data_IF_244701542808
#
_entry.id   IF_244701542808
#
_cell.length_a   1.000
_cell.length_b   1.000
_cell.length_c   1.000
_cell.angle_alpha   90.00
_cell.angle_beta   90.00
_cell.angle_gamma   90.00
#
_symmetry.space_group_name_H-M   'P 1'
#
loop_
_entity.id
_entity.type
_entity.pdbx_description
1 polymer ?
#
# COMPACT_ATOMS: atom_id res chain seq x y z
N UNK A 1 -26.47 4.38 -26.32
CA UNK A 1 -25.68 4.53 -24.37
C UNK A 1 -24.75 3.40 -25.20
N UNK A 2 -23.47 4.01 -24.99
CA UNK A 2 -22.11 3.84 -25.03
C UNK A 2 -22.37 2.57 -23.58
N UNK A 3 -21.82 1.13 -23.75
CA UNK A 3 -22.03 -0.02 -22.34
C UNK A 3 -20.35 0.37 -22.15
N UNK A 4 -20.04 1.08 -21.37
CA UNK A 4 -18.68 1.19 -20.43
C UNK A 4 -19.25 0.27 -19.44
N UNK A 5 -17.63 -0.49 -19.75
CA UNK A 5 -17.64 -1.56 -18.37
C UNK A 5 -16.75 -1.05 -17.11
N UNK A 6 -17.40 -1.04 -16.33
CA UNK A 6 -17.38 -0.47 -14.84
C UNK A 6 -16.42 -1.80 -13.70
N UNK A 7 -15.60 -1.30 -13.09
CA UNK A 7 -14.93 -2.29 -12.05
C UNK A 7 -15.71 -1.89 -11.10
N UNK A 8 -16.83 -3.10 -10.18
CA UNK A 8 -17.25 -2.79 -8.97
C UNK A 8 -16.55 -3.24 -8.01
N UNK A 9 -16.09 -2.46 -7.40
CA UNK A 9 -15.81 -2.75 -5.82
C UNK A 9 -17.47 -2.84 -4.78
N UNK A 10 -17.35 -3.86 -3.89
CA UNK A 10 -18.11 -3.91 -2.77
C UNK A 10 -17.93 -3.68 -1.93
N UNK A 11 -18.31 -2.82 -0.44
CA UNK A 11 -17.50 -2.88 0.58
C UNK A 11 -18.52 -2.52 1.69
N UNK A 12 -18.33 -2.75 2.89
CA UNK A 12 -19.12 -2.20 3.93
C UNK A 12 -18.85 -0.66 4.14
N UNK A 13 -17.66 -0.53 4.19
CA UNK A 13 -17.20 1.09 4.84
C UNK A 13 -15.69 1.12 3.64
N UNK A 14 -16.12 1.77 2.84
CA UNK A 14 -15.17 2.54 1.46
C UNK A 14 -13.99 3.27 1.96
N UNK A 15 -14.13 4.04 3.46
CA UNK A 15 -12.77 4.54 4.23
C UNK A 15 -11.55 3.61 4.83
N UNK A 16 -11.57 2.72 4.57
CA UNK A 16 -11.08 1.45 5.20
C UNK A 16 -9.95 0.73 3.93
N UNK A 17 -10.62 1.17 2.66
CA UNK A 17 -10.14 0.35 1.43
C UNK A 17 -8.53 0.97 1.42
N UNK A 18 -7.81 0.02 0.72
CA UNK A 18 -6.67 0.76 0.80
C UNK A 18 -6.02 1.52 0.12
N UNK A 19 -6.72 2.15 -1.36
CA UNK A 19 -6.74 2.78 -2.54
C UNK A 19 -6.88 4.13 -1.48
N UNK A 20 -7.88 4.64 -0.20
CA UNK A 20 -8.24 5.36 -0.08
C UNK A 20 -7.11 5.70 1.56
N UNK A 21 -6.95 4.65 2.02
CA UNK A 21 -5.92 4.62 3.28
C UNK A 21 -4.60 5.15 2.76
N UNK A 22 -4.39 4.68 1.44
CA UNK A 22 -2.99 5.18 0.88
C UNK A 22 -3.13 6.20 0.04
N UNK A 23 -3.48 7.04 0.27
CA UNK A 23 -4.18 8.13 -0.45
C UNK A 23 -3.95 8.43 -2.12
N UNK A 24 -4.02 6.93 -2.65
CA UNK A 24 -4.08 6.75 -3.95
C UNK A 24 -5.20 7.07 -4.62
N UNK A 25 -6.60 7.00 -3.74
CA UNK A 25 -7.83 8.08 -4.19
C UNK A 25 -7.93 9.09 -2.86
N UNK A 26 -8.47 10.09 -3.04
CA UNK A 26 -9.15 10.97 -2.36
C UNK A 26 -10.52 11.13 -2.21
N UNK A 27 -11.68 11.66 -1.45
CA UNK A 27 -12.75 11.64 -1.55
C UNK A 27 -12.74 13.42 -1.92
N UNK A 28 -13.48 13.36 -2.77
CA UNK A 28 -13.51 14.91 -3.04
C UNK A 28 -14.86 15.76 -2.66
N UNK A 29 -15.92 14.94 -2.97
CA UNK A 29 -17.01 15.07 -2.56
C UNK A 29 -17.97 14.14 -1.52
N UNK A 30 -19.06 14.50 -1.05
CA UNK A 30 -20.13 14.25 -0.33
C UNK A 30 -18.97 13.25 0.71
N UNK A 31 -19.27 11.50 1.28
CA UNK A 31 -18.96 10.91 2.05
C UNK A 31 -18.51 9.51 1.38
N UNK A 32 -17.81 8.82 2.50
CA UNK A 32 -17.48 7.23 2.27
C UNK A 32 -19.46 6.48 2.60
N UNK A 33 -19.20 5.36 2.10
CA UNK A 33 -19.90 4.22 2.23
C UNK A 33 -19.58 3.67 3.63
N UNK A 34 -21.10 3.53 4.52
CA UNK A 34 -20.58 3.52 5.75
C UNK A 34 -21.38 2.29 5.62
N UNK A 35 -21.08 0.94 6.87
CA UNK A 35 -22.26 0.32 7.02
C UNK A 35 -23.30 -0.05 7.39
N UNK A 36 -24.17 -0.26 6.52
CA UNK A 36 -25.81 -0.57 6.64
C UNK A 36 -26.21 0.90 5.23
N UNK A 37 -25.46 1.45 4.59
CA UNK A 37 -25.90 1.88 3.01
C UNK A 37 -26.37 0.66 2.38
N UNK A 38 -27.41 1.20 1.96
CA UNK A 38 -28.02 0.11 1.04
C UNK A 38 -28.58 0.85 -0.58
N UNK A 39 -28.07 0.36 -2.07
CA UNK A 39 -28.08 1.56 -3.00
C UNK A 39 -27.01 2.52 -3.04
N UNK A 40 -26.24 2.69 -2.19
CA UNK A 40 -25.29 3.84 -2.23
C UNK A 40 -24.06 3.69 -3.08
N UNK A 41 -23.37 4.87 -3.80
CA UNK A 41 -22.18 4.41 -4.71
C UNK A 41 -21.12 5.25 -4.67
N UNK A 42 -19.95 5.18 -4.71
CA UNK A 42 -19.15 6.46 -4.41
C UNK A 42 -18.71 5.70 -6.50
N UNK A 43 -18.47 7.03 -7.03
CA UNK A 43 -18.15 7.23 -8.40
C UNK A 43 -16.54 8.03 -8.44
N UNK A 44 -16.05 7.68 -9.38
CA UNK A 44 -14.74 8.55 -9.85
C UNK A 44 -15.40 9.97 -10.67
N UNK A 45 -14.23 11.16 -9.93
CA UNK A 45 -14.55 12.38 -10.50
C UNK A 45 -14.74 12.22 -12.18
N UNK A 46 -13.75 11.51 -13.18
CA UNK A 46 -14.10 11.70 -14.60
C UNK A 46 -15.24 11.08 -15.63
N UNK A 47 -15.80 10.09 -14.41
CA UNK A 47 -17.27 8.91 -14.70
C UNK A 47 -17.81 10.31 -14.45
N UNK A 48 -18.24 10.49 -13.40
CA UNK A 48 -19.61 11.96 -12.85
C UNK A 48 -18.72 13.06 -14.14
N UNK A 49 -17.83 14.08 -14.08
CA UNK A 49 -17.61 14.95 -15.04
C UNK A 49 -18.09 14.22 -17.25
N UNK A 50 -17.99 12.79 -17.35
CA UNK A 50 -18.41 12.68 -18.46
C UNK A 50 -19.43 12.31 -18.89
N UNK A 51 -20.71 11.99 -17.59
CA UNK A 51 -21.90 12.01 -17.39
C UNK A 51 -22.36 13.07 -16.96
N UNK A 52 -21.75 14.29 -16.60
CA UNK A 52 -22.19 15.12 -16.08
C UNK A 52 -23.05 15.08 -14.54
N UNK A 53 -22.80 14.06 -14.04
CA UNK A 53 -23.36 13.22 -12.62
C UNK A 53 -22.82 14.03 -11.16
N UNK A 54 -24.16 14.16 -10.34
CA UNK A 54 -23.43 15.18 -8.94
C UNK A 54 -24.13 14.12 -7.78
N UNK A 55 -23.57 14.70 -6.95
CA UNK A 55 -24.26 14.10 -5.73
C UNK A 55 -25.93 13.86 -5.41
N UNK A 56 -26.50 12.51 -5.01
CA UNK A 56 -27.39 12.95 -4.74
C UNK A 56 -28.20 12.31 -6.40
N UNK A 57 -27.54 12.25 -7.20
CA UNK A 57 -27.77 11.72 -8.76
C UNK A 57 -28.25 10.00 -8.53
N UNK A 58 -29.25 9.70 -9.48
CA UNK A 58 -29.03 8.09 -9.66
C UNK A 58 -28.89 7.42 -10.83
N UNK A 59 -27.77 6.57 -10.87
CA UNK A 59 -26.62 5.90 -11.78
C UNK A 59 -27.47 4.27 -11.70
N UNK A 60 -28.03 3.63 -12.47
CA UNK A 60 -28.50 2.54 -12.92
C UNK A 60 -27.25 1.48 -13.43
N UNK A 61 -27.09 0.75 -12.65
CA UNK A 61 -25.96 -0.65 -13.10
C UNK A 61 -26.68 -1.58 -13.66
N UNK A 62 -26.29 -2.33 -14.41
CA UNK A 62 -26.74 -3.74 -15.19
C UNK A 62 -25.83 -5.01 -15.11
N UNK A 63 -26.20 -5.94 -14.41
CA UNK A 63 -24.80 -6.72 -14.44
C UNK A 63 -24.14 -6.77 -15.59
N UNK A 64 -22.94 -7.83 -15.56
CA UNK A 64 -22.07 -8.05 -16.64
C UNK A 64 -23.18 -9.62 -17.43
N UNK A 65 -23.48 -9.28 -18.78
CA UNK A 65 -23.98 -10.89 -19.38
C UNK A 65 -23.03 -11.62 -19.14
N UNK A 66 -22.78 -13.08 -17.98
CA UNK A 66 -22.36 -13.60 -18.47
C UNK A 66 -23.37 -14.83 -18.27
N UNK A 67 -23.02 -16.16 -18.83
CA UNK A 67 -24.59 -17.48 -19.04
C UNK A 67 -24.53 -17.62 -17.32
N UNK A 68 -25.50 -17.78 -16.97
CA UNK A 68 -26.07 -18.84 -15.90
C UNK A 68 -26.18 -17.05 -14.97
N UNK A 69 -25.83 -15.82 -15.21
CA UNK A 69 -25.95 -14.62 -13.99
C UNK A 69 -27.47 -14.51 -14.04
N UNK A 70 -28.46 -14.57 -13.12
CA UNK A 70 -29.38 -13.90 -12.64
C UNK A 70 -29.46 -12.77 -12.15
N UNK A 71 -28.54 -12.01 -12.26
CA UNK A 71 -28.64 -10.11 -11.63
C UNK A 71 -29.75 -9.15 -12.04
N UNK A 72 -30.03 -8.17 -11.19
CA UNK A 72 -31.14 -7.46 -11.85
C UNK A 72 -30.33 -6.33 -11.79
N UNK A 73 -30.73 -5.24 -13.04
CA UNK A 73 -30.65 -4.30 -12.85
C UNK A 73 -30.74 -3.31 -11.37
N UNK A 74 -29.98 -2.72 -10.99
CA UNK A 74 -30.38 -1.77 -9.61
C UNK A 74 -29.99 -0.23 -9.35
N UNK A 75 -30.51 0.68 -9.67
CA UNK A 75 -30.17 2.28 -9.82
C UNK A 75 -30.03 2.37 -7.60
N UNK A 76 -28.54 2.93 -7.83
CA UNK A 76 -27.75 3.54 -6.77
C UNK A 76 -27.97 4.95 -7.04
N UNK A 77 -28.10 5.06 -5.67
CA UNK A 77 -27.51 6.99 -5.37
C UNK A 77 -26.26 7.13 -5.15
N UNK A 78 -25.94 8.30 -6.02
CA UNK A 78 -24.38 9.04 -5.91
C UNK A 78 -24.20 9.48 -4.55
N UNK A 79 -23.44 8.98 -3.20
CA UNK A 79 -23.06 9.26 -1.76
C UNK A 79 -21.72 10.27 -1.90
N UNK A 80 -20.62 9.80 -2.96
CA UNK A 80 -19.72 10.74 -3.01
C UNK A 80 -19.04 10.63 -4.35
N UNK A 81 -18.26 11.45 -4.30
CA UNK A 81 -17.17 11.53 -5.46
C UNK A 81 -15.52 11.37 -5.20
N UNK A 82 -14.87 10.61 -6.14
CA UNK A 82 -13.58 10.60 -5.54
C UNK A 82 -12.77 10.80 -6.75
N UNK A 83 -11.43 11.09 -6.15
CA UNK A 83 -10.16 11.31 -7.22
C UNK A 83 -9.22 10.74 -7.22
N UNK A 84 -8.55 10.49 -8.23
CA UNK A 84 -6.64 9.73 -7.97
C UNK A 84 -6.41 8.97 -9.05
N UNK A 85 -5.40 8.24 -8.98
CA UNK A 85 -5.16 7.10 -9.95
C UNK A 85 -4.23 6.08 -9.13
N UNK A 86 -5.01 4.91 -9.28
CA UNK A 86 -4.34 3.56 -8.98
C UNK A 86 -2.81 3.87 -9.35
N UNK A 87 -1.57 3.57 -8.23
CA UNK A 87 -0.47 3.36 -8.52
C UNK A 87 -0.30 1.87 -9.39
N UNK A 88 -1.05 1.17 -10.54
CA UNK A 88 -0.16 0.10 -11.15
C UNK A 88 1.03 -0.04 -11.91
N UNK A 89 1.51 -1.15 -11.20
CA UNK A 89 3.00 -0.99 -12.31
C UNK A 89 2.91 -1.16 -13.37
N UNK A 90 3.28 -0.78 -14.02
CA UNK A 90 3.75 -0.66 -15.69
C UNK A 90 3.34 -1.65 -16.02
N UNK A 91 2.54 -2.85 -16.52
CA UNK A 91 2.91 -3.67 -17.72
C UNK A 91 2.72 -3.96 -18.89
N UNK A 92 2.83 -2.59 -19.05
CA UNK A 92 3.26 -2.26 -20.71
C UNK A 92 2.04 -2.13 -21.53
N UNK A 93 0.73 -2.72 -21.09
CA UNK A 93 -0.77 -3.11 -21.37
C UNK A 93 -1.71 -2.20 -19.98
N UNK A 94 -1.77 -1.72 -19.83
CA UNK A 94 -2.31 -1.14 -18.65
C UNK A 94 -2.95 0.05 -19.08
N UNK A 95 -3.93 0.67 -19.22
CA UNK A 95 -4.98 1.33 -19.65
C UNK A 95 -5.57 1.80 -18.08
N UNK A 96 -5.03 2.71 -17.42
CA UNK A 96 -5.92 3.27 -16.09
C UNK A 96 -7.41 2.71 -16.06
N UNK A 97 -7.76 1.80 -15.75
CA UNK A 97 -9.31 1.74 -15.30
C UNK A 97 -9.74 2.39 -14.00
N UNK A 98 -8.67 3.25 -13.28
CA UNK A 98 -9.19 4.01 -12.57
C UNK A 98 -10.68 4.86 -12.12
N UNK A 99 -10.67 5.53 -13.15
CA UNK A 99 -11.88 6.20 -14.29
C UNK A 99 -13.45 5.05 -13.93
N UNK A 100 -12.90 4.27 -14.51
CA UNK A 100 -14.23 3.39 -14.40
C UNK A 100 -13.92 2.30 -12.85
N UNK A 101 -13.90 2.83 -11.87
CA UNK A 101 -13.87 2.51 -10.88
C UNK A 101 -14.86 2.91 -9.89
N UNK A 102 -15.57 2.00 -9.29
CA UNK A 102 -17.01 2.43 -8.39
C UNK A 102 -16.74 1.60 -7.13
N UNK A 103 -17.58 2.08 -5.73
CA UNK A 103 -17.31 1.38 -4.99
C UNK A 103 -19.04 1.81 -4.43
N UNK A 104 -19.43 0.48 -4.18
CA UNK A 104 -20.97 0.39 -3.61
C UNK A 104 -20.77 -0.60 -2.41
N UNK A 105 -21.81 -0.35 -1.92
CA UNK A 105 -22.30 -1.11 -0.54
C UNK A 105 -22.42 -2.73 -1.03
N UNK A 106 -22.43 -3.59 0.05
CA UNK A 106 -21.88 -4.84 -0.32
C UNK A 106 -23.55 -6.21 -0.50
N UNK A 107 -24.71 -4.97 0.31
CA UNK A 107 -25.99 -5.80 -0.01
C UNK A 107 -26.15 -5.87 -1.43
N UNK A 108 -26.17 -4.64 -1.49
CA UNK A 108 -26.89 -4.62 -3.11
C UNK A 108 -26.11 -4.72 -3.91
N UNK A 109 -24.79 -5.29 -4.06
CA UNK A 109 -23.74 -5.92 -4.85
C UNK A 109 -24.44 -7.40 -5.15
N UNK A 110 -24.43 -7.76 -4.37
CA UNK A 110 -25.21 -9.16 -4.07
C UNK A 110 -26.35 -9.46 -4.96
N UNK A 111 -27.40 -8.50 -4.70
CA UNK A 111 -27.97 -8.61 -5.38
C UNK A 111 -28.38 -8.23 -6.96
N UNK A 112 -27.52 -6.93 -7.43
CA UNK A 112 -27.39 -6.60 -8.45
C UNK A 112 -26.60 -8.12 -9.00
N UNK A 113 -25.57 -8.69 -8.77
CA UNK A 113 -24.75 -10.13 -9.41
C UNK A 113 -25.71 -11.47 -9.30
N UNK A 114 -27.02 -11.00 -8.68
CA UNK A 114 -27.94 -12.36 -8.68
C UNK A 114 -27.36 -13.64 -7.33
N UNK A 115 -26.56 -13.22 -6.41
CA UNK A 115 -26.57 -14.00 -5.64
C UNK A 115 -27.35 -14.89 -4.81
N UNK A 116 -27.38 -15.67 -4.84
CA UNK A 116 -28.58 -16.27 -3.66
C UNK A 116 -28.16 -16.52 -2.39
N UNK A 117 -26.61 -16.26 -2.34
CA UNK A 117 -26.01 -16.56 -0.77
C UNK A 117 -25.02 -15.71 -0.91
N UNK A 118 -24.66 -15.03 0.19
CA UNK A 118 -23.48 -13.96 0.55
C UNK A 118 -22.49 -14.63 -0.01
N UNK A 119 -21.72 -13.86 -0.94
CA UNK A 119 -20.57 -14.53 -1.62
C UNK A 119 -19.35 -13.40 -1.06
N UNK A 120 -18.17 -13.43 -0.41
CA UNK A 120 -17.42 -12.74 -0.65
C UNK A 120 -15.73 -13.25 -1.20
N UNK A 121 -15.78 -12.76 -2.17
CA UNK A 121 -14.57 -13.00 -3.11
C UNK A 121 -13.39 -12.60 -2.26
N UNK A 122 -12.80 -11.65 -1.74
CA UNK A 122 -11.89 -11.57 -0.48
C UNK A 122 -11.86 -10.73 0.30
N UNK A 123 -11.65 -11.12 1.55
CA UNK A 123 -11.63 -10.75 3.08
C UNK A 123 -10.07 -10.56 2.96
N UNK A 124 -10.48 -8.83 3.46
CA UNK A 124 -8.55 -7.96 3.59
C UNK A 124 -8.55 -7.58 5.30
N UNK A 125 -7.85 -7.95 6.25
CA UNK A 125 -7.80 -8.00 7.17
C UNK A 125 -6.49 -7.19 7.32
N UNK A 126 -6.51 -6.04 8.34
CA UNK A 126 -5.45 -5.06 8.16
C UNK A 126 -4.92 -4.79 9.57
N UNK A 127 -3.48 -4.81 9.99
CA UNK A 127 -3.13 -5.21 11.34
C UNK A 127 -2.26 -3.96 11.36
N UNK A 128 -2.37 -3.53 12.95
CA UNK A 128 -2.01 -2.43 13.42
C UNK A 128 -0.70 -2.47 13.61
N UNK A 129 0.58 -3.35 13.91
CA UNK A 129 1.27 -3.84 13.97
C UNK A 129 2.09 -5.08 12.67
N UNK A 130 2.99 -4.59 11.57
CA UNK A 130 3.14 -5.31 10.21
C UNK A 130 4.33 -6.20 11.11
N UNK A 131 4.46 -6.43 12.55
CA UNK A 131 5.54 -7.61 12.69
C UNK A 131 4.71 -8.46 13.60
N UNK A 132 2.95 -8.80 13.72
CA UNK A 132 2.72 -9.72 13.94
C UNK A 132 1.92 -10.55 13.43
N UNK A 133 2.22 -9.91 11.10
CA UNK A 133 1.78 -10.56 10.38
C UNK A 133 2.20 -12.38 10.52
N UNK A 134 3.71 -12.54 10.72
CA UNK A 134 4.17 -13.85 10.58
C UNK A 134 3.00 -14.86 11.56
N UNK A 135 2.91 -14.25 13.07
CA UNK A 135 1.98 -14.91 13.97
C UNK A 135 -0.06 -15.27 13.68
N UNK A 136 0.13 -13.99 13.30
CA UNK A 136 -1.56 -14.18 12.59
C UNK A 136 -1.68 -15.18 11.78
N UNK A 137 -0.64 -14.92 10.37
CA UNK A 137 -0.54 -15.83 9.19
C UNK A 137 -0.65 -17.80 9.37
N UNK A 138 0.21 -17.64 10.68
CA UNK A 138 0.36 -19.43 11.31
C UNK A 138 -0.86 -19.56 12.51
N UNK A 139 -1.73 -18.23 12.57
CA UNK A 139 -2.99 -18.77 13.10
C UNK A 139 -4.31 -19.24 12.19
N UNK A 140 -3.91 -18.30 11.20
CA UNK A 140 -4.93 -18.45 9.87
C UNK A 140 -4.76 -19.56 9.14
N UNK A 141 -3.19 -20.13 9.51
CA UNK A 141 -3.23 -21.49 8.42
C UNK A 141 -3.69 -22.73 9.51
N UNK A 142 -3.96 -22.65 10.35
CA UNK A 142 -4.74 -23.97 11.48
C UNK A 142 -6.10 -23.90 10.81
N UNK A 143 -6.77 -22.76 10.36
CA UNK A 143 -7.96 -22.97 10.20
C UNK A 143 -8.40 -23.79 8.86
N UNK A 144 -7.19 -23.77 8.06
CA UNK A 144 -7.38 -25.13 6.76
C UNK A 144 -8.15 -24.49 6.01
N UNK A 145 -8.07 -23.12 5.54
CA UNK A 145 -8.68 -22.32 4.44
C UNK A 145 -8.42 -22.76 3.42
N UNK A 146 -7.25 -23.45 3.00
CA UNK A 146 -7.10 -23.67 1.95
C UNK A 146 -7.85 -25.44 1.36
N UNK A 147 -8.13 -25.86 2.20
CA UNK A 147 -9.06 -27.74 2.24
C UNK A 147 -10.59 -26.41 1.51
N UNK A 148 -10.68 -25.91 1.83
CA UNK A 148 -12.38 -24.84 1.70
C UNK A 148 -12.12 -24.18 0.57
N UNK A 149 -10.64 -24.42 -0.46
CA UNK A 149 -10.78 -23.26 -1.75
C UNK A 149 -10.38 -21.86 -1.30
N UNK A 150 -9.72 -21.50 -0.52
CA UNK A 150 -9.37 -19.94 -0.22
C UNK A 150 -7.99 -19.72 0.14
N UNK A 151 -7.34 -18.89 -1.21
CA UNK A 151 -6.19 -18.63 -0.15
C UNK A 151 -5.57 -17.60 0.53
N UNK A 152 -4.95 -17.67 1.38
CA UNK A 152 -4.43 -16.61 2.21
C UNK A 152 -2.95 -16.19 1.25
N UNK A 153 -2.88 -14.89 1.26
CA UNK A 153 -2.22 -14.33 0.63
C UNK A 153 -1.30 -13.24 1.62
N UNK A 154 0.09 -13.25 1.58
CA UNK A 154 0.36 -11.89 2.51
C UNK A 154 0.78 -10.76 1.36
N UNK A 155 0.13 -9.62 2.06
CA UNK A 155 0.48 -8.26 1.25
C UNK A 155 1.18 -7.11 2.10
N UNK A 156 2.46 -7.75 2.80
CA UNK A 156 3.38 -6.56 3.36
C UNK A 156 4.26 -6.63 2.17
N UNK A 157 4.57 -6.36 0.81
CA UNK A 157 5.68 -5.99 -0.40
C UNK A 157 5.86 -4.47 0.29
N UNK A 158 5.00 -3.74 0.74
CA UNK A 158 5.68 -2.38 0.75
C UNK A 158 6.60 -2.48 2.12
N UNK A 159 6.40 -2.79 3.30
CA UNK A 159 6.92 -3.14 4.58
C UNK A 159 8.29 -3.87 3.78
N UNK A 160 8.48 -5.20 3.73
CA UNK A 160 9.86 -5.44 3.32
C UNK A 160 10.42 -4.68 2.63
N UNK A 161 10.14 -3.99 1.82
CA UNK A 161 10.95 -3.11 0.56
C UNK A 161 11.44 -1.89 1.92
N UNK A 162 10.64 -1.77 2.27
CA UNK A 162 10.92 -0.51 4.00
C UNK A 162 12.12 -0.75 4.56
N UNK A 163 12.13 -1.87 4.92
CA UNK A 163 12.61 -2.67 5.89
C UNK A 163 13.91 -3.21 5.11
N UNK A 164 13.98 -3.68 4.22
CA UNK A 164 14.92 -3.55 3.92
C UNK A 164 16.22 -2.78 3.17
N UNK A 165 15.35 -1.55 3.01
CA UNK A 165 15.85 -0.07 2.54
C UNK A 165 16.23 0.59 3.71
N UNK A 166 15.70 -0.09 5.09
CA UNK A 166 16.60 0.51 6.35
C UNK A 166 17.95 -0.45 6.67
N UNK A 167 17.55 -1.76 6.70
CA UNK A 167 18.43 -2.49 7.04
C UNK A 167 20.08 -2.27 6.23
N UNK A 168 19.67 -2.01 4.95
CA UNK A 168 20.55 -1.54 3.75
C UNK A 168 21.71 -0.45 4.40
N UNK A 169 20.40 0.99 4.79
CA UNK A 169 20.80 1.88 5.33
C UNK A 169 21.78 1.67 6.47
N UNK A 170 21.53 0.82 7.53
CA UNK A 170 22.20 0.41 8.75
C UNK A 170 23.06 -0.18 8.55
N UNK A 171 23.09 -1.02 7.82
CA UNK A 171 24.77 -2.03 7.06
C UNK A 171 25.56 -0.69 6.71
N UNK A 172 25.27 0.36 5.79
CA UNK A 172 25.96 1.22 5.18
C UNK A 172 26.56 2.54 6.33
N UNK A 173 25.90 2.52 7.28
CA UNK A 173 26.15 3.42 8.58
C UNK A 173 27.24 2.61 9.75
N UNK A 174 26.86 1.43 9.91
CA UNK A 174 28.05 0.42 10.36
C UNK A 174 29.16 0.65 9.41
N UNK A 175 29.59 0.38 8.18
CA UNK A 175 31.13 0.59 7.83
C UNK A 175 31.35 1.61 7.42
N UNK A 176 30.61 2.94 7.91
CA UNK A 176 30.97 4.39 7.50
C UNK A 176 31.77 4.60 8.95
N UNK A 177 31.07 4.07 10.23
CA UNK A 177 31.68 3.93 10.80
C UNK A 177 32.79 3.39 11.60
N UNK A 178 32.88 2.45 11.39
CA UNK A 178 34.39 1.33 11.25
C UNK A 178 35.70 2.52 10.30
N UNK A 179 35.29 2.88 9.20
CA UNK A 179 35.93 3.46 8.53
C UNK A 179 36.52 4.94 9.45
N UNK A 180 35.62 5.57 9.93
CA UNK A 180 35.88 7.00 10.32
C UNK A 180 36.56 6.22 11.72
N UNK A 181 36.42 5.65 12.17
CA UNK A 181 37.22 4.55 13.79
C UNK A 181 39.16 4.01 12.64
N UNK A 182 39.11 3.70 12.22
CA UNK A 182 40.33 3.15 11.35
C UNK A 182 41.04 4.01 11.02
N UNK A 183 40.43 5.43 10.48
CA UNK A 183 40.86 6.72 9.82
C UNK A 183 41.57 7.28 11.25
N UNK A 184 40.43 7.71 12.41
CA UNK A 184 41.02 8.16 13.17
C UNK A 184 42.39 7.54 14.12
N UNK A 185 42.10 6.21 14.61
CA UNK A 185 43.50 5.91 14.82
C UNK A 185 44.63 5.75 14.36
N UNK A 186 44.54 5.47 12.28
CA UNK A 186 45.85 5.91 11.57
C UNK A 186 46.36 7.04 11.68
N UNK A 187 45.55 8.17 12.53
CA UNK A 187 45.99 9.82 12.42
C UNK A 187 46.96 10.33 13.49
N UNK A 188 45.81 8.94 15.08
CA UNK A 188 46.89 9.23 16.60
C UNK A 188 47.75 8.27 15.93
N UNK A 189 48.17 7.10 15.16
CA UNK A 189 49.86 6.36 15.31
C UNK A 189 50.41 7.40 14.32
N UNK A 190 49.92 8.51 13.27
CA UNK A 190 50.78 9.10 12.66
C UNK A 190 51.45 10.71 13.51
N UNK A 191 50.56 10.88 14.22
CA UNK A 191 51.11 11.98 15.10
C UNK A 191 51.87 11.52 16.44
N UNK A 192 51.30 10.56 16.83
CA UNK A 192 52.47 9.96 17.33
C UNK A 192 53.64 9.57 17.20
N UNK A 193 53.55 8.99 15.75
CA UNK A 193 55.33 8.70 14.93
C UNK A 193 55.97 9.94 15.04
N UNK A 194 55.44 11.18 14.49
CA UNK A 194 55.80 12.47 14.40
C UNK A 194 56.47 13.01 15.71
N UNK A 195 55.40 12.99 17.01
CA UNK A 195 56.19 13.75 18.18
C UNK A 195 57.50 12.66 18.85
N UNK A 196 57.59 11.34 18.34
CA UNK A 196 58.31 10.59 18.83
C UNK A 196 59.52 10.96 18.36
N UNK A 197 59.52 11.06 16.94
CA UNK A 197 60.82 11.64 15.66
C UNK A 197 61.19 12.73 15.84
N UNK A 198 60.39 13.40 16.88
CA UNK A 198 60.80 15.02 17.25
C UNK A 198 61.65 14.65 18.86
N UNK A 199 61.00 13.45 19.78
CA UNK A 199 61.96 13.56 20.98
C UNK A 199 63.33 12.84 20.41
N UNK A 200 63.05 12.29 19.71
CA UNK A 200 64.50 10.86 19.57
C UNK A 200 65.44 12.29 18.70
N UNK A 201 65.19 13.55 17.81
CA UNK A 201 66.02 13.99 17.20
C UNK A 201 66.35 15.35 18.38
N UNK A 202 65.84 15.83 19.26
CA UNK A 202 66.14 16.09 20.57
C UNK A 202 67.47 15.56 21.39
N UNK A 203 66.67 13.88 21.93
CA UNK A 203 67.74 13.37 22.37
C UNK A 203 69.23 13.27 21.86
N UNK A 204 69.17 12.96 20.28
CA UNK A 204 70.65 12.83 19.41
C UNK A 204 71.46 14.43 19.68
N UNK A 205 70.69 15.71 19.91
CA UNK A 205 71.08 16.44 19.68
C UNK A 205 72.17 16.82 21.20
N UNK A 206 71.07 16.86 21.96
CA UNK A 206 71.49 16.38 23.74
C UNK A 206 72.97 15.73 23.81
N UNK A 207 73.00 14.26 23.45
CA UNK A 207 73.87 13.22 23.52
C UNK A 207 75.42 13.80 22.66
N UNK A 208 75.00 14.52 21.52
CA UNK A 208 75.94 15.09 20.66
C UNK A 208 76.88 15.99 21.34
N UNK A 209 75.77 16.92 22.44
CA UNK A 209 76.85 17.96 23.20
C UNK A 209 77.29 18.09 24.25
N UNK A 210 77.46 16.33 24.68
CA UNK A 210 78.18 15.77 25.59
C UNK A 210 76.92 15.95 27.17
N UNK A 211 75.45 16.11 27.04
CA UNK A 211 75.05 15.87 28.55
C UNK A 211 74.39 14.61 28.33
#
# INVERSE_FOLDING_TARGET
AEKNLISLIALEDSSKDVSFTSSAFTLKEGRHLEKGDSKKILIHEDLANKNNLKLGDKISLNPAQVEGNSGQRLDYEIVGIFSGKKQEKFTGLSSDFSENTVYTDYESSQTLLGNKEAQVTAARFYLENPKDMDSIIQEVEKLSLETKGYQVEKENKAFEQIKDSVSTFQTFLQIFLYGIMIAGVGALILVLSLWLRERVYEVGILLALGK
#
